data_IF_895898934991
#
_entry.id   IF_895898934991
#
_cell.length_a   1.000
_cell.length_b   1.000
_cell.length_c   1.000
_cell.angle_alpha   90.00
_cell.angle_beta   90.00
_cell.angle_gamma   90.00
#
_symmetry.space_group_name_H-M   'P 1'
#
loop_
_entity.id
_entity.type
_entity.pdbx_description
1 polymer ?
#
# COMPACT_ATOMS: atom_id res chain seq x y z
N UNK A 1 -16.88 -19.97 -9.64
CA UNK A 1 -15.96 -20.57 -8.20
C UNK A 1 -17.47 -21.49 -7.39
N UNK A 2 -17.40 -22.41 -6.49
CA UNK A 2 -18.74 -23.10 -5.43
C UNK A 2 -17.86 -23.71 -4.33
N UNK A 3 -18.34 -23.71 -3.46
CA UNK A 3 -17.46 -24.47 -2.48
C UNK A 3 -18.25 -26.14 -1.92
N UNK A 4 -17.08 -26.99 -2.07
CA UNK A 4 -17.93 -28.56 -1.55
C UNK A 4 -17.70 -28.79 -0.35
N UNK A 5 -18.58 -29.33 0.50
CA UNK A 5 -17.69 -29.81 2.26
C UNK A 5 -17.68 -30.99 2.49
N UNK A 6 -16.39 -31.80 2.00
CA UNK A 6 -16.30 -33.22 2.58
C UNK A 6 -15.46 -33.88 3.71
N UNK A 7 -16.06 -34.56 4.69
CA UNK A 7 -15.59 -35.40 5.83
C UNK A 7 -14.90 -33.81 6.68
N UNK A 8 -15.83 -32.59 6.76
CA UNK A 8 -15.60 -31.76 7.57
C UNK A 8 -14.22 -30.66 6.90
N UNK A 9 -13.91 -31.31 5.73
CA UNK A 9 -12.59 -30.42 4.84
C UNK A 9 -13.80 -29.42 3.73
N UNK A 10 -13.44 -28.20 3.86
CA UNK A 10 -14.27 -27.29 2.78
C UNK A 10 -13.34 -26.82 1.56
N UNK A 11 -13.80 -27.54 0.71
CA UNK A 11 -12.67 -27.13 -0.76
C UNK A 11 -13.75 -25.79 -1.81
N UNK A 12 -12.69 -25.03 -2.01
CA UNK A 12 -13.50 -24.18 -3.09
C UNK A 12 -12.51 -24.05 -4.01
N UNK A 13 -13.61 -24.49 -5.15
CA UNK A 13 -13.71 -24.64 -6.86
C UNK A 13 -13.12 -23.38 -7.44
N UNK A 14 -12.47 -23.04 -8.31
CA UNK A 14 -11.96 -22.09 -8.90
C UNK A 14 -12.01 -22.46 -10.43
N UNK A 15 -12.95 -22.13 -11.75
CA UNK A 15 -12.55 -22.71 -12.71
C UNK A 15 -12.41 -21.21 -13.27
N UNK A 16 -11.56 -21.63 -14.10
CA UNK A 16 -10.87 -20.29 -15.39
C UNK A 16 -11.04 -20.82 -16.76
N UNK A 17 -11.55 -20.03 -17.59
CA UNK A 17 -12.15 -20.92 -18.64
C UNK A 17 -11.65 -20.30 -19.60
N UNK A 18 -10.38 -19.93 -19.65
CA UNK A 18 -9.35 -19.65 -20.98
C UNK A 18 -8.21 -18.88 -19.91
N UNK A 19 -7.27 -19.77 -19.46
CA UNK A 19 -5.79 -19.41 -18.63
C UNK A 19 -4.99 -18.47 -19.70
N UNK A 20 -4.79 -18.86 -21.23
CA UNK A 20 -4.32 -17.94 -21.95
C UNK A 20 -3.99 -16.49 -21.53
N UNK A 21 -5.56 -15.98 -21.82
CA UNK A 21 -6.13 -14.59 -21.78
C UNK A 21 -5.88 -14.10 -20.31
N UNK A 22 -5.47 -14.43 -19.39
CA UNK A 22 -5.18 -14.27 -17.76
C UNK A 22 -3.22 -12.93 -18.09
N UNK A 23 -3.86 -11.87 -17.80
CA UNK A 23 -3.12 -11.19 -17.54
C UNK A 23 -2.42 -10.91 -16.33
N UNK A 24 -1.55 -10.61 -16.14
CA UNK A 24 -1.13 -9.77 -14.19
C UNK A 24 -2.05 -9.82 -13.62
N UNK A 25 -2.47 -8.15 -14.23
CA UNK A 25 -4.03 -7.69 -13.01
C UNK A 25 -5.51 -8.34 -12.84
N UNK A 26 -5.70 -9.52 -13.94
CA UNK A 26 -6.51 -10.53 -13.94
C UNK A 26 -6.33 -11.50 -12.66
N UNK A 27 -5.12 -12.33 -12.86
CA UNK A 27 -4.73 -12.85 -12.31
C UNK A 27 -4.97 -12.32 -10.22
N UNK A 28 -4.03 -11.06 -9.78
CA UNK A 28 -4.45 -10.01 -8.76
C UNK A 28 -6.13 -10.24 -8.55
N UNK A 29 -6.86 -10.10 -9.94
CA UNK A 29 -7.89 -9.89 -8.81
C UNK A 29 -8.68 -11.06 -8.79
N UNK A 30 -8.31 -12.45 -9.15
CA UNK A 30 -8.58 -13.84 -8.91
C UNK A 30 -8.01 -14.01 -7.35
N UNK A 31 -6.43 -13.25 -6.98
CA UNK A 31 -6.29 -13.58 -5.73
C UNK A 31 -7.25 -12.84 -4.79
N UNK A 32 -7.72 -11.75 -4.78
CA UNK A 32 -8.16 -10.88 -4.27
C UNK A 32 -10.00 -11.30 -4.12
N UNK A 33 -10.48 -12.15 -5.25
CA UNK A 33 -11.77 -12.52 -5.13
C UNK A 33 -11.76 -13.95 -3.80
N UNK A 34 -10.56 -14.87 -4.57
CA UNK A 34 -10.20 -15.92 -3.53
C UNK A 34 -10.57 -15.30 -2.28
N UNK A 35 -9.57 -14.63 -1.21
CA UNK A 35 -9.49 -13.97 0.03
C UNK A 35 -10.79 -13.57 0.18
N UNK A 36 -11.44 -12.73 -0.39
CA UNK A 36 -12.98 -12.55 -0.21
C UNK A 36 -13.89 -13.67 -0.07
N UNK A 37 -13.86 -14.94 -0.99
CA UNK A 37 -14.57 -15.67 -0.56
C UNK A 37 -14.59 -16.56 0.96
N UNK A 38 -13.07 -16.47 0.70
CA UNK A 38 -12.49 -17.25 2.50
C UNK A 38 -12.93 -16.36 3.74
N UNK A 39 -13.16 -15.06 3.28
CA UNK A 39 -13.80 -14.55 4.40
C UNK A 39 -14.76 -14.14 5.05
N UNK A 40 -15.71 -14.47 3.54
CA UNK A 40 -17.48 -14.46 3.64
C UNK A 40 -17.76 -15.85 4.33
N UNK A 41 -17.01 -16.86 4.20
CA UNK A 41 -17.16 -18.20 4.71
C UNK A 41 -17.38 -18.22 6.09
N UNK A 42 -15.97 -16.97 6.61
CA UNK A 42 -15.65 -17.14 7.98
C UNK A 42 -14.66 -18.12 8.00
N UNK A 43 -13.90 -18.66 7.52
CA UNK A 43 -12.47 -19.40 7.14
C UNK A 43 -11.31 -19.20 8.30
N UNK A 44 -10.88 -20.03 8.96
CA UNK A 44 -10.50 -20.06 10.24
C UNK A 44 -9.36 -21.38 9.36
N UNK A 45 -7.64 -21.11 10.42
CA UNK A 45 -6.82 -21.97 10.32
C UNK A 45 -5.61 -21.98 9.41
N UNK A 46 -5.83 -23.30 8.56
CA UNK A 46 -4.82 -23.18 7.80
C UNK A 46 -5.84 -23.77 6.43
N UNK A 47 -5.27 -22.78 5.24
CA UNK A 47 -6.05 -22.94 3.69
C UNK A 47 -4.97 -23.59 2.87
N UNK A 48 -5.07 -24.49 2.16
CA UNK A 48 -4.20 -25.00 0.77
C UNK A 48 -5.31 -24.29 -0.05
N UNK A 49 -3.90 -23.69 -1.10
CA UNK A 49 -4.47 -23.54 -2.34
C UNK A 49 -3.63 -24.61 -3.50
N UNK A 50 -4.60 -25.68 -4.25
CA UNK A 50 -3.73 -26.14 -5.33
C UNK A 50 -4.17 -25.24 -6.74
N UNK A 51 -2.84 -25.37 -6.96
CA UNK A 51 -2.90 -25.08 -8.41
C UNK A 51 -2.78 -26.38 -9.39
N UNK A 52 -3.53 -26.65 -10.29
CA UNK A 52 -3.43 -27.73 -11.56
C UNK A 52 -2.24 -27.69 -12.15
N UNK A 53 -1.74 -28.58 -12.20
CA UNK A 53 0.02 -28.11 -13.09
C UNK A 53 -0.28 -27.63 -14.77
N UNK A 54 -1.70 -28.44 -15.18
CA UNK A 54 -1.71 -28.13 -16.55
C UNK A 54 -1.92 -26.43 -16.69
N UNK A 55 -2.41 -25.61 -15.63
CA UNK A 55 -2.90 -24.32 -15.79
C UNK A 55 -1.21 -23.40 -15.70
N UNK A 56 -1.13 -22.96 -16.44
CA UNK A 56 0.38 -21.84 -16.69
C UNK A 56 0.06 -20.64 -15.99
N UNK A 57 -0.48 -20.59 -14.42
CA UNK A 57 -0.49 -19.15 -14.12
C UNK A 57 0.19 -18.64 -13.06
N UNK A 58 0.98 -17.54 -12.64
CA UNK A 58 1.55 -17.07 -12.06
C UNK A 58 0.96 -16.99 -10.56
N UNK A 59 1.48 -18.06 -9.58
CA UNK A 59 1.18 -17.84 -8.92
C UNK A 59 1.43 -16.92 -7.29
N UNK A 60 2.30 -16.08 -8.04
CA UNK A 60 2.83 -14.93 -7.33
C UNK A 60 2.31 -13.72 -7.02
N UNK A 61 1.16 -13.64 -8.78
CA UNK A 61 0.21 -12.54 -8.79
C UNK A 61 -1.14 -12.90 -8.18
N UNK A 62 -1.42 -13.80 -7.80
CA UNK A 62 -2.33 -14.56 -7.17
C UNK A 62 -2.26 -14.81 -5.70
N UNK A 63 -0.99 -14.81 -4.97
CA UNK A 63 -0.61 -14.38 -3.85
C UNK A 63 -0.83 -12.98 -3.44
N UNK A 64 0.04 -12.43 -4.59
CA UNK A 64 -0.03 -10.80 -4.47
C UNK A 64 -1.54 -9.84 -4.29
N UNK A 65 -2.14 -10.32 -4.87
CA UNK A 65 -3.73 -10.21 -5.25
C UNK A 65 -4.37 -10.23 -3.64
N UNK A 66 -4.20 -11.60 -3.49
CA UNK A 66 -4.68 -12.18 -1.81
C UNK A 66 -4.34 -11.18 -0.74
N UNK A 67 -2.96 -10.62 -0.53
CA UNK A 67 -2.43 -9.79 0.25
C UNK A 67 -3.07 -8.62 0.14
N UNK A 68 -3.16 -8.37 -1.08
CA UNK A 68 -3.58 -6.49 -1.70
C UNK A 68 -5.25 -6.54 -1.02
N UNK A 69 -6.18 -7.54 -0.52
CA UNK A 69 -7.36 -7.87 -0.15
C UNK A 69 -7.28 -7.60 1.10
N UNK A 70 -6.19 -8.23 1.29
CA UNK A 70 -6.01 -8.47 3.70
C UNK A 70 -5.92 -7.51 4.09
N UNK A 71 -5.28 -5.74 3.43
CA UNK A 71 -5.48 -5.04 4.12
C UNK A 71 -6.39 -4.29 5.02
N UNK A 72 -6.37 -3.76 6.12
CA UNK A 72 -7.03 -3.34 6.45
C UNK A 72 -6.82 -1.97 7.58
N UNK A 73 -7.46 -1.10 7.60
CA UNK A 73 -7.08 0.23 8.41
C UNK A 73 -8.35 0.02 9.70
N UNK A 74 -7.78 -0.68 10.44
CA UNK A 74 -8.87 -0.53 11.71
C UNK A 74 -8.43 -0.44 13.03
N UNK A 75 -7.30 0.66 13.10
CA UNK A 75 -6.67 1.26 13.97
C UNK A 75 -7.41 2.04 15.32
N UNK A 76 -8.54 2.29 14.66
CA UNK A 76 -9.40 3.19 15.53
C UNK A 76 -10.73 2.60 16.05
N UNK A 77 -11.27 1.75 15.46
CA UNK A 77 -12.08 0.64 15.90
C UNK A 77 -12.57 0.49 17.39
N UNK A 78 -12.95 0.80 18.14
CA UNK A 78 -13.25 -0.02 19.56
C UNK A 78 -14.13 -0.60 19.20
N UNK A 79 -15.11 -1.37 18.32
CA UNK A 79 -15.69 -2.19 18.12
C UNK A 79 -15.36 -2.87 17.09
N UNK A 80 -14.63 -4.47 16.98
CA UNK A 80 -14.79 -5.46 16.21
C UNK A 80 -15.66 -6.05 15.78
N UNK A 81 -16.72 -5.78 14.87
CA UNK A 81 -18.11 -6.16 14.56
C UNK A 81 -18.17 -7.78 13.97
N UNK A 82 -16.88 -8.22 13.80
CA UNK A 82 -16.40 -9.92 13.50
C UNK A 82 -15.11 -10.16 14.46
N UNK A 83 -15.28 -11.70 14.23
CA UNK A 83 -14.32 -12.27 14.84
C UNK A 83 -13.18 -12.10 13.46
N UNK A 84 -12.00 -11.90 13.80
CA UNK A 84 -10.81 -12.09 12.93
C UNK A 84 -10.92 -13.21 12.44
N UNK A 85 -11.13 -12.93 10.43
CA UNK A 85 -10.89 -13.98 9.99
C UNK A 85 -9.73 -14.76 10.00
N UNK A 86 -8.82 -15.39 10.74
CA UNK A 86 -7.26 -15.38 10.72
C UNK A 86 -7.36 -16.69 10.39
N UNK A 87 -6.79 -16.87 8.87
CA UNK A 87 -5.94 -17.90 8.37
C UNK A 87 -4.64 -17.62 7.61
N UNK A 88 -4.01 -18.56 7.74
CA UNK A 88 -3.00 -19.21 6.74
C UNK A 88 -2.95 -19.72 5.56
N UNK A 89 -2.32 -19.07 4.59
CA UNK A 89 -2.70 -19.60 2.88
C UNK A 89 -1.05 -20.34 2.27
N UNK A 90 -1.25 -21.76 2.34
CA UNK A 90 -0.54 -22.17 1.38
C UNK A 90 -0.48 -22.07 0.39
N UNK A 91 -0.02 -21.85 -0.96
CA UNK A 91 -0.04 -22.05 -2.47
C UNK A 91 0.88 -23.18 -2.94
N UNK A 92 0.31 -24.46 -3.24
CA UNK A 92 1.14 -25.62 -3.47
C UNK A 92 0.40 -25.63 -5.13
N UNK A 93 1.59 -25.48 -6.15
CA UNK A 93 1.97 -26.05 -7.41
C UNK A 93 3.57 -26.74 -7.82
N UNK A 94 3.54 -27.58 -8.93
CA UNK A 94 4.64 -28.03 -8.83
C UNK A 94 5.45 -27.23 -9.63
N UNK A 95 5.86 -26.45 -9.25
CA UNK A 95 7.58 -25.34 -9.57
C UNK A 95 8.43 -24.86 -9.39
N UNK A 96 9.85 -24.53 -9.43
CA UNK A 96 10.94 -23.87 -8.79
C UNK A 96 10.35 -22.72 -7.86
N UNK A 97 10.79 -23.56 -6.80
CA UNK A 97 10.37 -22.35 -5.44
C UNK A 97 11.56 -21.38 -5.19
N UNK A 98 12.62 -21.71 -5.77
CA UNK A 98 13.74 -20.60 -5.88
C UNK A 98 13.39 -19.57 -6.86
N UNK A 99 12.54 -19.75 -7.83
CA UNK A 99 12.32 -18.99 -8.91
C UNK A 99 11.05 -18.31 -8.40
N UNK A 100 9.88 -18.62 -7.55
CA UNK A 100 8.81 -18.03 -7.61
C UNK A 100 9.25 -17.32 -6.26
N UNK A 101 10.27 -17.51 -4.85
CA UNK A 101 10.37 -17.16 -4.44
C UNK A 101 11.29 -15.68 -4.79
N UNK A 102 11.98 -15.41 -5.85
CA UNK A 102 12.71 -14.33 -6.57
C UNK A 102 11.70 -13.55 -6.99
N UNK A 103 10.86 -13.86 -8.01
CA UNK A 103 9.85 -13.40 -8.61
C UNK A 103 9.08 -12.83 -7.17
N UNK A 104 8.49 -13.19 -6.56
CA UNK A 104 7.64 -12.88 -5.09
C UNK A 104 8.85 -11.44 -4.17
N UNK A 105 9.75 -11.89 -4.02
CA UNK A 105 10.80 -10.47 -3.53
C UNK A 105 10.06 -8.76 -4.06
N UNK A 106 10.26 -9.03 -5.25
CA UNK A 106 9.77 -7.37 -5.72
C UNK A 106 8.15 -7.22 -5.39
N UNK A 107 7.24 -8.29 -5.89
CA UNK A 107 5.78 -7.83 -5.16
C UNK A 107 5.49 -7.81 -3.61
N UNK A 108 6.41 -8.59 -2.74
CA UNK A 108 6.50 -8.24 -1.49
C UNK A 108 7.36 -6.71 -1.30
N UNK A 109 8.21 -6.25 -1.77
CA UNK A 109 8.39 -4.68 -1.64
C UNK A 109 7.79 -3.92 -2.17
N UNK A 110 7.02 -4.29 -2.85
CA UNK A 110 5.86 -3.53 -3.90
C UNK A 110 4.54 -3.34 -2.67
N UNK A 111 4.16 -4.20 -2.04
CA UNK A 111 3.18 -4.53 -1.03
C UNK A 111 3.47 -3.92 0.13
N UNK A 112 4.45 -3.67 0.76
CA UNK A 112 4.84 -3.20 1.97
C UNK A 112 4.61 -1.76 1.53
N UNK A 113 5.33 -1.10 0.33
CA UNK A 113 5.23 0.63 -0.17
C UNK A 113 3.53 0.83 -0.10
N UNK A 114 2.74 -0.19 -0.76
CA UNK A 114 1.70 0.01 -1.15
C UNK A 114 0.75 0.33 0.44
N UNK A 115 0.76 -1.28 1.43
CA UNK A 115 0.71 -1.10 2.54
C UNK A 115 0.72 0.30 3.43
N UNK A 116 2.59 0.74 3.66
CA UNK A 116 2.14 1.60 4.08
C UNK A 116 1.81 3.32 3.62
N UNK A 117 1.87 3.65 1.92
CA UNK A 117 1.02 4.79 1.31
C UNK A 117 -0.91 4.83 2.11
N UNK A 118 -1.17 3.20 1.83
CA UNK A 118 -2.61 3.61 2.54
C UNK A 118 -2.57 3.59 4.27
N UNK A 119 -1.67 3.29 4.55
CA UNK A 119 -1.82 3.62 6.29
C UNK A 119 -1.47 5.19 6.22
N UNK A 120 -0.65 5.91 5.75
CA UNK A 120 -0.69 7.21 5.63
C UNK A 120 -1.91 8.02 5.76
N UNK A 121 -2.67 7.41 4.10
CA UNK A 121 -3.87 7.96 3.79
C UNK A 121 -5.00 8.29 4.26
N UNK A 122 -4.58 7.03 4.71
CA UNK A 122 -5.78 6.66 5.98
C UNK A 122 -5.94 7.28 7.59
N UNK A 123 -4.84 7.54 7.97
CA UNK A 123 -4.71 8.34 9.02
C UNK A 123 -5.34 9.54 9.15
N UNK A 124 -6.07 10.34 10.44
CA UNK A 124 -6.79 11.80 10.15
C UNK A 124 -5.52 12.33 10.58
N UNK A 125 -5.79 14.11 9.89
CA UNK A 125 -4.87 14.87 10.08
C UNK A 125 -4.43 15.53 11.61
N UNK A 126 -5.45 15.56 12.18
CA UNK A 126 -4.55 15.28 13.66
C UNK A 126 -2.97 14.38 14.18
N UNK A 127 -3.77 13.61 13.35
CA UNK A 127 -2.23 12.40 13.59
C UNK A 127 -1.11 12.32 12.93
N UNK A 128 -1.45 12.64 11.37
CA UNK A 128 -0.86 12.89 10.25
C UNK A 128 -0.77 14.37 9.90
N UNK A 129 -0.14 15.04 10.71
CA UNK A 129 0.26 16.53 10.32
C UNK A 129 1.72 16.75 9.84
N UNK A 130 2.55 17.68 8.63
CA UNK A 130 3.65 17.87 8.52
C UNK A 130 5.07 17.23 8.95
N UNK A 131 4.95 17.22 10.46
CA UNK A 131 6.04 17.14 11.57
C UNK A 131 5.96 15.56 11.33
N UNK A 132 4.58 14.70 12.01
CA UNK A 132 4.59 13.57 12.33
C UNK A 132 4.52 12.50 10.92
N UNK A 133 4.42 13.30 9.80
CA UNK A 133 4.68 12.73 8.42
C UNK A 133 6.08 12.87 8.29
N UNK A 134 6.58 13.44 8.50
CA UNK A 134 8.35 13.68 7.81
C UNK A 134 9.03 13.11 8.79
N UNK A 135 8.34 12.74 10.29
CA UNK A 135 9.06 11.61 11.22
C UNK A 135 9.11 10.18 10.99
N UNK A 136 7.60 9.92 10.17
CA UNK A 136 7.15 8.59 9.80
C UNK A 136 8.14 8.05 8.98
N UNK A 137 8.34 9.04 7.74
CA UNK A 137 9.42 8.76 6.39
C UNK A 137 10.61 8.76 6.98
N UNK A 138 11.33 9.16 7.75
CA UNK A 138 11.98 9.09 8.54
C UNK A 138 12.50 8.01 9.42
N UNK A 139 11.56 7.33 10.13
CA UNK A 139 11.40 6.35 10.54
C UNK A 139 11.61 5.02 9.31
N UNK A 140 11.13 4.92 8.44
CA UNK A 140 11.11 4.00 7.01
C UNK A 140 12.08 4.06 6.92
N UNK A 141 13.04 5.02 6.33
CA UNK A 141 14.47 5.47 5.69
C UNK A 141 15.28 4.85 6.31
N UNK A 142 15.19 4.60 7.81
CA UNK A 142 16.57 3.63 8.55
C UNK A 142 16.17 2.53 8.27
N UNK A 143 14.97 1.81 7.81
CA UNK A 143 14.78 0.22 7.49
C UNK A 143 14.92 -0.09 6.29
N UNK A 144 15.02 1.23 5.25
CA UNK A 144 15.09 0.88 3.58
C UNK A 144 16.63 1.05 3.90
N UNK A 145 16.92 1.63 4.25
CA UNK A 145 18.39 2.30 3.96
C UNK A 145 18.99 3.92 3.02
N UNK A 146 17.50 4.35 2.61
CA UNK A 146 17.28 5.43 1.93
C UNK A 146 17.90 6.64 2.53
N UNK A 147 18.41 7.50 1.94
CA UNK A 147 19.12 9.09 2.54
C UNK A 147 17.91 9.96 2.54
N UNK A 148 17.50 10.43 3.51
CA UNK A 148 16.03 10.89 3.82
C UNK A 148 16.78 12.78 4.04
N UNK A 149 16.35 13.82 3.76
CA UNK A 149 16.60 14.98 4.24
C UNK A 149 15.25 15.98 4.34
N UNK A 150 14.94 16.52 5.81
CA UNK A 150 13.47 16.83 5.71
C UNK A 150 14.13 18.72 6.29
N UNK A 151 13.34 19.09 5.46
CA UNK A 151 13.61 20.45 5.43
C UNK A 151 12.29 21.25 6.40
N UNK A 152 12.85 22.32 7.01
CA UNK A 152 11.93 23.00 7.77
C UNK A 152 11.13 24.77 6.78
N UNK A 153 10.80 25.28 7.52
CA UNK A 153 10.06 26.35 7.20
C UNK A 153 11.26 27.48 6.85
N UNK A 154 12.48 27.42 7.65
CA UNK A 154 13.56 28.44 7.82
C UNK A 154 14.95 27.98 6.91
N UNK A 155 14.80 26.73 6.45
CA UNK A 155 15.41 26.05 5.68
C UNK A 155 14.59 26.72 3.82
N UNK A 156 13.38 26.08 4.54
CA UNK A 156 12.30 26.79 2.76
C UNK A 156 12.54 28.14 2.32
N UNK A 157 12.39 28.80 3.17
CA UNK A 157 12.59 30.39 3.20
C UNK A 157 14.17 31.08 2.29
N UNK A 158 15.08 30.51 2.90
CA UNK A 158 16.66 30.29 2.43
C UNK A 158 16.50 29.95 0.54
N UNK A 159 15.97 28.70 0.21
CA UNK A 159 15.78 28.51 -0.78
C UNK A 159 14.70 28.93 -1.73
N UNK A 160 14.13 30.21 -1.37
CA UNK A 160 13.10 30.86 -1.65
C UNK A 160 11.79 30.07 -2.54
N UNK A 161 11.49 29.00 -1.25
CA UNK A 161 10.34 28.02 -1.75
C UNK A 161 8.90 28.82 -1.19
N UNK A 162 8.65 30.13 -1.93
CA UNK A 162 7.33 30.66 -1.08
C UNK A 162 6.21 30.40 -1.48
N UNK A 163 5.73 29.67 -2.98
CA UNK A 163 4.71 28.67 -3.40
C UNK A 163 4.50 28.05 -1.70
N UNK A 164 5.00 27.15 -1.33
CA UNK A 164 4.96 26.36 -0.72
C UNK A 164 4.36 26.58 0.83
N UNK A 165 5.49 27.52 0.92
CA UNK A 165 5.57 28.19 2.32
C UNK A 165 4.04 29.45 2.48
N UNK A 166 3.67 29.69 1.70
CA UNK A 166 2.27 30.41 1.23
C UNK A 166 1.00 29.37 1.59
N UNK A 167 1.08 28.13 1.44
CA UNK A 167 0.45 27.35 1.51
C UNK A 167 0.08 27.18 2.89
N UNK A 168 0.96 26.45 3.85
CA UNK A 168 1.17 26.60 5.43
C UNK A 168 0.87 27.63 6.08
N UNK A 169 1.40 29.10 5.56
CA UNK A 169 1.51 30.07 6.51
C UNK A 169 0.70 30.31 7.66
N UNK A 170 -0.96 29.73 7.26
CA UNK A 170 -2.68 29.61 8.24
C UNK A 170 -2.14 28.83 9.40
N UNK A 171 -1.27 28.10 9.50
CA UNK A 171 -1.34 26.88 9.87
C UNK A 171 -0.29 26.88 11.13
N UNK A 172 -0.83 26.47 12.60
CA UNK A 172 -0.04 26.40 13.54
C UNK A 172 1.18 25.16 13.38
N UNK A 173 1.13 24.46 12.21
CA UNK A 173 1.97 23.57 12.15
C UNK A 173 3.13 24.03 11.03
N UNK A 174 4.28 23.76 11.45
CA UNK A 174 5.16 23.90 10.63
C UNK A 174 5.21 23.10 9.55
N UNK A 175 5.17 23.60 8.68
CA UNK A 175 5.89 23.09 6.66
C UNK A 175 6.71 22.37 6.76
N UNK A 176 6.60 21.52 6.16
CA UNK A 176 8.11 20.11 5.87
C UNK A 176 8.12 20.64 4.23
N UNK A 177 9.58 19.71 4.24
CA UNK A 177 9.33 19.31 2.71
C UNK A 177 10.51 17.96 2.29
N UNK A 178 10.30 16.78 2.46
CA UNK A 178 11.09 15.82 2.54
C UNK A 178 11.40 15.78 1.29
N UNK A 179 12.87 15.58 0.92
CA UNK A 179 13.76 14.55 -0.43
C UNK A 179 14.01 13.24 0.07
N UNK A 180 13.94 11.85 -0.64
CA UNK A 180 14.34 10.86 -0.28
C UNK A 180 15.42 10.80 -1.98
N UNK A 181 16.20 9.96 -1.54
CA UNK A 181 17.30 9.52 -2.53
C UNK A 181 17.65 8.03 -2.25
N UNK A 182 17.43 7.65 -3.43
CA UNK A 182 18.19 6.68 -4.09
C UNK A 182 19.22 6.14 -4.88
N UNK A 183 20.47 6.09 -4.89
CA UNK A 183 20.97 6.90 -5.64
C UNK A 183 22.56 5.73 -6.11
N UNK A 184 21.19 4.42 -6.56
CA UNK A 184 22.03 2.79 -6.61
C UNK A 184 22.34 2.54 -8.02
N UNK A 185 21.85 3.81 -9.12
CA UNK A 185 22.29 3.31 -10.57
C UNK A 185 23.38 4.11 -11.18
N UNK A 186 23.68 3.77 -12.48
CA UNK A 186 24.74 4.40 -13.01
C UNK A 186 25.24 5.87 -12.67
N UNK A 187 25.96 6.36 -12.57
CA UNK A 187 26.30 7.73 -12.46
C UNK A 187 26.14 8.30 -13.67
N UNK A 188 26.19 8.09 -14.83
CA UNK A 188 25.97 8.66 -15.85
C UNK A 188 24.92 8.50 -16.28
N UNK A 189 23.27 8.03 -15.22
CA UNK A 189 22.16 7.58 -16.18
C UNK A 189 21.33 8.79 -15.33
N UNK A 190 20.20 9.26 -16.67
CA UNK A 190 19.70 10.54 -15.53
C UNK A 190 19.06 10.35 -14.39
N UNK A 191 19.17 11.45 -13.44
CA UNK A 191 17.76 11.07 -12.32
C UNK A 191 16.55 11.39 -12.86
N UNK A 192 15.65 9.88 -11.88
CA UNK A 192 14.38 10.38 -12.25
C UNK A 192 13.77 10.91 -10.58
N UNK A 193 12.84 11.59 -11.23
CA UNK A 193 11.86 12.63 -9.69
C UNK A 193 10.75 12.41 -9.58
N UNK A 194 10.16 11.76 -8.35
CA UNK A 194 8.92 11.94 -8.05
C UNK A 194 8.81 12.89 -6.93
N UNK A 195 7.35 13.42 -7.68
CA UNK A 195 7.02 14.72 -6.66
C UNK A 195 5.39 14.57 -6.11
N UNK A 196 5.00 14.51 -5.11
CA UNK A 196 4.30 14.24 -4.13
C UNK A 196 3.63 15.05 -3.46
N UNK A 197 2.11 15.93 -3.61
CA UNK A 197 1.47 16.75 -3.14
C UNK A 197 1.58 16.11 -1.69
N UNK A 198 1.77 16.87 -0.54
CA UNK A 198 1.76 16.70 1.08
C UNK A 198 0.95 17.52 1.69
N UNK A 199 0.16 17.74 1.40
CA UNK A 199 -1.36 18.99 2.23
C UNK A 199 -1.79 17.91 3.07
N UNK A 200 -1.65 18.05 4.16
CA UNK A 200 -1.96 16.82 4.98
C UNK A 200 -3.79 17.17 5.36
N UNK A 201 -3.55 18.45 5.05
CA UNK A 201 -5.65 18.97 5.06
C UNK A 201 -5.79 19.80 4.76
N UNK A 202 -6.42 20.15 3.80
CA UNK A 202 -6.95 21.11 2.87
C UNK A 202 -8.40 21.76 2.96
N UNK A 203 -8.54 22.82 3.99
CA UNK A 203 -9.42 23.55 4.58
C UNK A 203 -10.54 24.10 3.03
N UNK A 204 -9.22 24.68 2.31
CA UNK A 204 -9.80 25.26 1.00
C UNK A 204 -9.46 27.07 1.81
N UNK A 205 -8.74 27.34 2.92
CA UNK A 205 -8.76 28.41 3.54
C UNK A 205 -9.82 29.75 3.48
N UNK A 206 -9.72 30.82 3.14
CA UNK A 206 -10.94 32.23 3.26
C UNK A 206 -12.00 31.43 2.49
N UNK A 207 -11.92 30.80 1.15
CA UNK A 207 -12.22 29.80 0.62
C UNK A 207 -13.01 28.86 1.01
N UNK A 208 -13.52 28.52 2.17
CA UNK A 208 -13.92 27.43 2.66
C UNK A 208 -14.32 26.10 1.98
N UNK A 209 -13.99 25.02 2.28
CA UNK A 209 -15.03 23.82 1.36
C UNK A 209 -16.23 23.89 2.04
N UNK A 210 -17.27 22.92 1.44
CA UNK A 210 -18.17 22.60 1.88
C UNK A 210 -18.15 21.21 2.79
N UNK A 211 -18.80 21.27 4.16
CA UNK A 211 -19.08 20.09 4.74
C UNK A 211 -18.70 18.75 4.25
N UNK A 212 -19.62 19.00 3.09
CA UNK A 212 -19.66 17.48 2.19
C UNK A 212 -18.48 17.14 1.63
N UNK A 213 -17.32 17.86 1.15
CA UNK A 213 -16.32 17.06 1.09
C UNK A 213 -15.20 17.75 1.48
N UNK A 214 -15.04 18.16 3.11
CA UNK A 214 -14.13 18.55 3.64
C UNK A 214 -13.47 17.54 4.58
N UNK A 215 -14.40 16.64 4.78
CA UNK A 215 -13.71 15.43 5.31
C UNK A 215 -13.16 13.94 4.84
N UNK A 216 -13.06 14.43 3.37
CA UNK A 216 -12.36 13.31 2.45
C UNK A 216 -10.73 14.41 2.19
N UNK A 217 -10.67 15.50 2.53
CA UNK A 217 -9.35 16.54 2.70
C UNK A 217 -8.33 15.75 3.58
N UNK A 218 -8.50 14.91 4.41
CA UNK A 218 -7.33 14.20 4.83
C UNK A 218 -6.37 13.34 3.86
N UNK A 219 -7.03 13.20 2.93
CA UNK A 219 -6.04 12.32 1.52
C UNK A 219 -5.62 13.16 0.82
N UNK A 220 -5.58 14.26 0.98
CA UNK A 220 -5.32 15.99 0.52
C UNK A 220 -3.36 15.47 0.02
N UNK A 221 -2.85 15.00 0.68
CA UNK A 221 -1.52 14.22 0.62
C UNK A 221 -1.13 12.80 0.06
N UNK A 222 -2.28 12.33 -0.91
CA UNK A 222 -2.24 10.76 -1.06
C UNK A 222 -1.38 10.67 -2.51
N UNK A 223 -0.98 11.92 -3.00
CA UNK A 223 0.12 11.96 -3.87
C UNK A 223 2.01 11.72 -3.17
N UNK A 224 1.73 12.75 -2.30
CA UNK A 224 3.06 12.17 -1.30
C UNK A 224 3.04 10.88 -0.45
N UNK A 225 1.99 10.13 -0.26
CA UNK A 225 1.98 9.52 -0.09
C UNK A 225 2.40 7.96 -0.85
N UNK A 226 1.98 8.15 -2.51
CA UNK A 226 2.06 7.44 -3.16
C UNK A 226 3.89 7.20 -3.57
N UNK A 227 4.50 8.42 -3.73
CA UNK A 227 5.91 8.51 -3.52
C UNK A 227 6.66 7.95 -2.52
N UNK A 228 5.90 8.17 -1.54
CA UNK A 228 6.80 7.70 0.05
C UNK A 228 7.21 5.79 -0.26
N UNK A 229 5.62 5.46 -0.47
CA UNK A 229 5.34 3.90 -0.91
C UNK A 229 6.64 3.24 -1.71
N UNK A 230 6.65 4.10 -2.89
CA UNK A 230 7.33 3.79 -3.78
C UNK A 230 8.49 4.10 -3.93
N UNK A 231 9.46 4.99 -2.85
CA UNK A 231 10.55 5.19 -2.39
C UNK A 231 11.07 4.09 -1.61
N UNK A 232 9.37 3.28 -0.98
CA UNK A 232 10.11 2.20 0.14
C UNK A 232 10.22 0.83 -0.40
N UNK A 233 9.67 0.66 -1.61
CA UNK A 233 9.42 -0.62 -2.50
C UNK A 233 10.77 -0.48 -3.26
N UNK A 234 11.85 0.30 -3.55
CA UNK A 234 13.32 -0.14 -3.88
C UNK A 234 14.28 -0.66 -3.23
#
# INVERSE_FOLDING_TARGET
SFFITHNNHDALFISISDPDKLDENKLEKVGGAIYSKLQERGTQGKVQILVDDDVKVSVTNIAFGMQLKEYKFDKYFTKKDKEETNFEIDIVQDTDLTKVQEEYKSKDAMLKGISFAKDLISEPSNVLYPQSYADRVLAMGVDTGLNIKVYGEHELGEMGAGALLAVGQGSARESKMVVMEWMNGNKEDPTMAFVGKGVCFDTGGYSIKPSKGLKDMKYDMGGSAVVVGTMMSL
#
